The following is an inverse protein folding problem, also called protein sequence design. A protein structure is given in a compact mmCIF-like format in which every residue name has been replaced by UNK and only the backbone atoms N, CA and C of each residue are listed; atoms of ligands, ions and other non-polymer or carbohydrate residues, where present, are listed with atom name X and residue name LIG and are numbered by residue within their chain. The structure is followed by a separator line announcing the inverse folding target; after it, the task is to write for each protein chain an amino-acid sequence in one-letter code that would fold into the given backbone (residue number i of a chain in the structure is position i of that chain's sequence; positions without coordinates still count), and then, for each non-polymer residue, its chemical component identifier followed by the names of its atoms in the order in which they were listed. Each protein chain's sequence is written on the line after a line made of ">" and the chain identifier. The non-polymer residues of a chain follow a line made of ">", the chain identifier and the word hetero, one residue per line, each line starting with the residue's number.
data_IF_626573987587
#
_entry.id   IF_626573987587
#
_cell.length_a   1.000
_cell.length_b   1.000
_cell.length_c   1.000
_cell.angle_alpha   90.00
_cell.angle_beta   90.00
_cell.angle_gamma   90.00
#
_symmetry.space_group_name_H-M   'P 1'
#
loop_
_entity.id
_entity.type
_entity.pdbx_description
1 polymer ?
#
# COMPACT_ATOMS: atom_id res chain seq x y z
N UNK A 1 -0.77 18.32 -14.39
CA UNK A 1 -0.27 16.81 -14.19
C UNK A 1 -2.24 16.19 -13.84
N UNK A 2 -3.05 16.95 -12.88
CA UNK A 2 -4.26 16.35 -12.33
C UNK A 2 -5.22 16.03 -14.04
N UNK A 3 -5.56 17.66 -14.54
CA UNK A 3 -6.19 18.16 -15.40
C UNK A 3 -6.16 17.07 -16.89
N UNK A 4 -4.94 16.31 -16.90
CA UNK A 4 -4.75 15.55 -18.07
C UNK A 4 -5.18 14.12 -17.84
N UNK A 5 -5.08 13.73 -16.26
CA UNK A 5 -5.33 12.32 -16.31
C UNK A 5 -6.91 11.96 -16.21
N UNK A 6 -7.62 13.31 -15.63
CA UNK A 6 -9.23 13.35 -15.74
C UNK A 6 -9.83 13.55 -16.74
N UNK A 7 -9.32 14.15 -17.62
CA UNK A 7 -9.92 14.01 -19.11
C UNK A 7 -9.50 12.75 -20.29
N UNK A 8 -8.65 11.85 -19.75
CA UNK A 8 -7.81 10.63 -20.28
C UNK A 8 -9.06 9.14 -19.37
N UNK A 9 -9.59 9.77 -18.27
CA UNK A 9 -10.75 8.57 -17.84
C UNK A 9 -11.68 8.60 -18.55
N UNK A 10 -12.10 10.46 -18.41
CA UNK A 10 -13.44 10.48 -18.82
C UNK A 10 -13.34 10.28 -20.51
N UNK A 11 -12.23 9.93 -21.56
CA UNK A 11 -12.72 10.02 -23.33
C UNK A 11 -12.84 8.77 -22.82
N UNK A 12 -11.99 7.99 -21.94
CA UNK A 12 -12.50 6.09 -22.28
C UNK A 12 -13.39 5.71 -21.74
N UNK A 13 -14.23 6.23 -21.10
CA UNK A 13 -15.77 6.23 -20.39
C UNK A 13 -16.73 6.71 -21.89
N UNK A 14 -16.41 7.89 -22.22
CA UNK A 14 -16.94 8.44 -23.20
C UNK A 14 -17.14 7.18 -24.48
N UNK A 15 -15.63 6.85 -24.92
CA UNK A 15 -15.72 5.91 -25.88
C UNK A 15 -16.45 4.51 -25.46
N UNK A 16 -16.51 3.93 -24.29
CA UNK A 16 -17.04 2.79 -23.48
C UNK A 16 -18.65 3.14 -24.32
N UNK A 17 -19.07 4.24 -23.93
CA UNK A 17 -20.53 4.61 -24.05
C UNK A 17 -20.66 4.82 -25.68
N UNK A 18 -19.78 5.06 -25.95
CA UNK A 18 -20.11 5.25 -28.14
C UNK A 18 -20.47 3.97 -28.67
N UNK A 19 -19.08 3.47 -28.18
CA UNK A 19 -19.45 1.75 -28.71
C UNK A 19 -20.90 0.98 -28.33
N UNK A 20 -21.22 1.16 -27.31
CA UNK A 20 -22.15 0.90 -26.77
C UNK A 20 -23.73 1.33 -27.26
N UNK A 21 -23.79 2.00 -28.33
CA UNK A 21 -24.86 3.23 -28.74
C UNK A 21 -25.73 2.40 -29.80
N UNK A 22 -25.21 1.65 -30.22
CA UNK A 22 -25.44 0.37 -31.43
C UNK A 22 -26.33 -0.18 -30.75
N UNK A 23 -26.13 -1.12 -29.39
CA UNK A 23 -26.58 -2.04 -28.89
C UNK A 23 -27.81 -1.56 -27.62
N UNK A 24 -27.74 -0.20 -27.88
CA UNK A 24 -28.79 0.68 -26.87
C UNK A 24 -29.82 0.35 -27.73
N UNK A 25 -29.69 1.55 -28.96
CA UNK A 25 -30.24 1.61 -30.02
C UNK A 25 -31.20 0.66 -30.35
N UNK A 26 -30.64 -0.82 -30.47
CA UNK A 26 -31.71 -1.97 -30.80
C UNK A 26 -32.52 -2.34 -29.44
N UNK A 27 -32.08 -1.76 -28.18
CA UNK A 27 -33.39 -2.21 -26.94
C UNK A 27 -34.19 -1.43 -26.93
N UNK A 28 -33.84 0.17 -27.62
CA UNK A 28 -35.13 1.17 -27.88
C UNK A 28 -36.13 0.30 -29.01
N UNK A 29 -35.15 -0.12 -29.90
CA UNK A 29 -36.00 -0.72 -31.07
C UNK A 29 -37.19 -2.10 -30.57
N UNK A 30 -36.60 -2.23 -29.75
CA UNK A 30 -37.27 -3.77 -29.15
C UNK A 30 -38.32 -3.19 -28.14
N UNK A 31 -37.87 -2.23 -27.45
CA UNK A 31 -38.95 -1.39 -26.57
C UNK A 31 -40.11 -0.79 -27.40
N UNK A 32 -40.08 0.23 -28.69
CA UNK A 32 -40.86 0.66 -29.19
C UNK A 32 -41.37 -0.48 -29.77
N UNK A 33 -41.13 -1.97 -30.26
CA UNK A 33 -41.58 -2.88 -31.00
C UNK A 33 -42.94 -3.35 -30.11
N UNK A 34 -42.32 -3.41 -28.91
CA UNK A 34 -43.32 -4.31 -27.65
C UNK A 34 -44.48 -2.84 -27.68
N UNK A 35 -44.23 -1.67 -27.89
CA UNK A 35 -44.98 -0.22 -27.50
C UNK A 35 -46.01 -0.47 -28.67
N UNK A 36 -45.50 -0.28 -29.84
CA UNK A 36 -46.48 -0.47 -31.08
C UNK A 36 -47.64 -1.63 -30.61
N UNK A 37 -47.16 -2.52 -30.47
CA UNK A 37 -48.77 -3.76 -30.25
C UNK A 37 -49.56 -3.56 -29.34
N UNK A 38 -48.52 -2.63 -27.65
CA UNK A 38 -49.89 -2.47 -26.98
C UNK A 38 -50.68 -1.33 -27.02
N UNK A 39 -49.56 -0.07 -27.93
CA UNK A 39 -50.33 0.97 -28.53
C UNK A 39 -51.18 0.97 -29.51
N UNK A 40 -51.27 -0.28 -30.50
CA UNK A 40 -51.92 -0.44 -31.60
C UNK A 40 -53.55 -1.39 -30.81
N UNK A 41 -53.07 -1.88 -30.39
CA UNK A 41 -54.56 -2.43 -29.31
C UNK A 41 -55.33 -1.35 -28.87
N UNK A 42 -54.50 -0.29 -28.12
CA UNK A 42 -55.29 0.85 -26.97
C UNK A 42 -55.96 1.67 -28.61
N UNK A 43 -55.07 1.87 -29.44
CA UNK A 43 -56.02 2.84 -30.57
C UNK A 43 -57.42 2.24 -31.12
N UNK A 44 -57.51 1.17 -31.55
CA UNK A 44 -58.08 0.26 -32.14
C UNK A 44 -59.76 0.17 -30.94
N UNK A 45 -58.99 -0.07 -29.69
CA UNK A 45 -60.37 -0.20 -28.70
C UNK A 45 -60.61 1.14 -27.86
N UNK A 46 -59.55 1.58 -27.70
CA UNK A 46 -59.94 3.00 -26.71
C UNK A 46 -59.99 4.12 -28.06
N UNK A 47 -59.39 4.35 -28.75
CA UNK A 47 -59.89 5.25 -29.75
C UNK A 47 -60.86 5.59 -30.43
N UNK A 48 -61.36 4.39 -30.51
CA UNK A 48 -62.93 4.05 -31.46
C UNK A 48 -64.24 4.27 -30.93
N UNK A 49 -63.83 4.79 -29.31
CA UNK A 49 -64.71 4.70 -28.33
C UNK A 49 -65.34 6.00 -27.84
N UNK A 50 -66.76 5.97 -27.72
CA UNK A 50 -67.52 7.67 -27.92
C UNK A 50 -67.10 7.99 -26.52
N UNK A 51 -67.36 7.02 -25.12
CA UNK A 51 -67.20 7.03 -24.27
C UNK A 51 -66.05 7.92 -23.70
N UNK A 52 -64.79 7.74 -24.47
CA UNK A 52 -63.64 8.14 -24.34
C UNK A 52 -63.52 9.65 -24.69
N UNK A 53 -63.81 9.37 -25.85
CA UNK A 53 -64.16 11.23 -26.49
C UNK A 53 -64.60 12.13 -25.17
N UNK A 54 -65.70 11.93 -24.46
CA UNK A 54 -67.09 12.80 -23.55
C UNK A 54 -65.39 13.04 -22.73
N UNK A 55 -64.23 12.36 -22.19
CA UNK A 55 -63.33 12.35 -21.10
C UNK A 55 -62.57 13.35 -21.38
N UNK A 56 -62.36 13.90 -22.89
CA UNK A 56 -61.19 14.82 -23.08
C UNK A 56 -60.04 13.59 -23.39
N UNK A 57 -60.12 12.25 -24.00
CA UNK A 57 -59.04 11.74 -24.03
C UNK A 57 -58.56 11.14 -25.87
N UNK A 58 -59.57 12.07 -26.57
CA UNK A 58 -59.73 12.07 -27.96
C UNK A 58 -57.97 11.91 -28.68
N UNK A 59 -57.89 12.58 -28.15
CA UNK A 59 -56.43 13.39 -28.59
C UNK A 59 -55.17 12.56 -27.80
N UNK A 60 -55.18 11.25 -27.05
CA UNK A 60 -54.48 10.79 -26.93
C UNK A 60 -54.34 9.47 -27.78
N UNK A 61 -55.33 8.86 -28.06
CA UNK A 61 -55.65 7.30 -28.88
C UNK A 61 -56.16 7.17 -30.36
N UNK A 62 -55.93 8.46 -31.13
CA UNK A 62 -56.87 8.84 -32.25
C UNK A 62 -55.94 8.14 -33.32
N UNK A 63 -54.22 7.99 -32.96
CA UNK A 63 -53.78 7.30 -34.42
C UNK A 63 -52.59 6.35 -33.18
N UNK A 64 -51.92 5.63 -34.16
CA UNK A 64 -50.89 4.54 -33.23
C UNK A 64 -49.90 5.55 -32.46
N UNK A 65 -49.40 6.20 -33.45
CA UNK A 65 -48.13 7.32 -33.17
C UNK A 65 -48.75 8.09 -32.03
N UNK A 66 -49.78 8.28 -31.42
CA UNK A 66 -50.34 9.32 -30.47
C UNK A 66 -50.50 8.51 -29.37
N UNK A 67 -50.86 7.09 -29.71
CA UNK A 67 -51.06 5.95 -28.24
C UNK A 67 -49.60 5.57 -28.32
N UNK A 68 -48.94 5.45 -29.16
CA UNK A 68 -47.58 5.18 -28.44
C UNK A 68 -47.04 5.60 -28.23
N UNK A 69 -46.80 7.76 -28.23
CA UNK A 69 -46.28 8.18 -27.11
C UNK A 69 -47.31 8.20 -25.86
N UNK A 70 -48.28 7.96 -25.78
CA UNK A 70 -49.49 8.13 -24.82
C UNK A 70 -48.54 6.70 -23.76
N UNK A 71 -48.83 5.83 -24.13
CA UNK A 71 -48.30 4.44 -24.02
C UNK A 71 -46.56 4.89 -23.12
N UNK A 72 -45.98 5.33 -23.91
CA UNK A 72 -44.66 5.52 -23.39
C UNK A 72 -44.53 6.50 -22.36
N UNK A 73 -45.05 7.84 -22.10
CA UNK A 73 -45.14 8.56 -21.03
C UNK A 73 -46.32 7.52 -19.88
N UNK A 74 -47.00 7.19 -20.32
CA UNK A 74 -47.77 6.22 -18.81
C UNK A 74 -46.39 5.15 -18.43
N UNK A 75 -46.11 4.34 -19.05
CA UNK A 75 -44.92 3.46 -18.94
C UNK A 75 -43.55 3.59 -18.44
N UNK A 76 -42.89 4.94 -18.66
CA UNK A 76 -41.78 5.44 -18.22
C UNK A 76 -42.04 6.34 -16.87
N UNK A 77 -43.51 6.63 -16.30
CA UNK A 77 -43.65 7.28 -15.01
C UNK A 77 -44.34 8.26 -15.32
N UNK A 78 -44.94 9.00 -16.01
CA UNK A 78 -45.77 9.76 -16.54
C UNK A 78 -47.21 9.68 -17.40
N UNK A 79 -48.48 9.40 -16.31
CA UNK A 79 -49.62 9.59 -16.96
C UNK A 79 -50.75 9.88 -16.96
N UNK A 80 -50.77 11.37 -17.13
CA UNK A 80 -51.48 12.83 -17.02
C UNK A 80 -52.04 12.97 -18.41
N UNK A 81 -53.26 13.97 -18.13
CA UNK A 81 -53.46 14.58 -19.10
C UNK A 81 -53.00 15.81 -19.12
N UNK A 82 -53.51 16.69 -20.33
CA UNK A 82 -52.80 18.22 -20.05
C UNK A 82 -53.73 19.27 -18.54
N UNK A 83 -54.69 18.28 -18.20
CA UNK A 83 -55.28 19.12 -17.22
C UNK A 83 -54.61 18.25 -16.05
N UNK A 84 -53.67 17.24 -15.67
CA UNK A 84 -53.17 16.66 -14.82
C UNK A 84 -54.07 15.58 -14.30
N UNK A 85 -54.93 15.18 -14.82
CA UNK A 85 -55.92 14.08 -14.42
C UNK A 85 -55.22 13.01 -14.82
N UNK A 86 -54.66 11.97 -14.08
CA UNK A 86 -54.37 10.40 -14.17
C UNK A 86 -55.00 9.77 -15.45
N UNK A 87 -54.48 9.40 -16.47
CA UNK A 87 -55.07 8.56 -18.27
C UNK A 87 -55.38 7.23 -17.63
N UNK A 88 -54.40 6.29 -17.19
CA UNK A 88 -54.77 5.09 -16.53
C UNK A 88 -56.01 5.11 -15.55
N UNK A 89 -56.52 6.35 -14.63
CA UNK A 89 -57.59 6.36 -13.65
C UNK A 89 -58.68 6.33 -13.85
N UNK A 90 -58.60 7.34 -15.17
CA UNK A 90 -60.24 7.82 -16.28
C UNK A 90 -60.34 6.59 -17.04
N UNK A 91 -59.40 6.03 -17.28
CA UNK A 91 -60.08 4.70 -18.35
C UNK A 91 -60.31 3.15 -17.36
N UNK A 92 -59.56 3.32 -16.20
CA UNK A 92 -60.11 2.46 -15.45
C UNK A 92 -61.40 2.34 -14.66
N UNK A 93 -61.87 3.55 -14.59
CA UNK A 93 -63.10 4.10 -14.60
C UNK A 93 -64.53 3.63 -15.74
N UNK A 94 -64.12 3.77 -16.75
CA UNK A 94 -64.76 3.32 -18.07
C UNK A 94 -64.79 2.15 -18.40
N UNK A 95 -63.73 1.25 -18.83
CA UNK A 95 -63.60 0.09 -19.01
C UNK A 95 -63.52 -0.89 -18.02
N UNK A 96 -63.25 -0.53 -16.45
CA UNK A 96 -63.80 -1.27 -15.26
C UNK A 96 -62.03 -2.52 -14.98
N UNK A 97 -62.96 -3.49 -14.61
CA UNK A 97 -61.65 -4.79 -14.38
C UNK A 97 -60.59 -4.87 -15.51
N UNK A 98 -61.11 -5.22 -16.50
CA UNK A 98 -60.75 -5.94 -17.76
C UNK A 98 -59.19 -5.13 -17.91
N UNK A 99 -60.12 -3.50 -18.63
CA UNK A 99 -58.93 -2.45 -18.60
C UNK A 99 -57.55 -2.85 -17.71
N UNK A 100 -57.89 -2.64 -16.17
CA UNK A 100 -56.83 -2.47 -14.95
C UNK A 100 -56.10 -3.64 -15.15
N UNK A 101 -56.77 -5.16 -15.33
CA UNK A 101 -55.54 -6.57 -15.67
C UNK A 101 -54.44 -6.26 -16.76
N UNK A 102 -55.17 -5.73 -17.99
CA UNK A 102 -54.27 -5.23 -18.80
C UNK A 102 -53.52 -4.44 -18.79
N UNK A 103 -53.67 -3.34 -17.91
CA UNK A 103 -52.84 -2.61 -18.34
C UNK A 103 -51.84 -3.23 -17.06
N UNK A 104 -51.90 -3.53 -15.84
CA UNK A 104 -50.72 -4.25 -15.07
C UNK A 104 -50.03 -4.98 -15.26
N UNK A 105 -50.86 -6.08 -16.43
CA UNK A 105 -49.48 -7.41 -17.02
C UNK A 105 -48.89 -6.28 -17.99
N UNK A 106 -49.19 -5.58 -19.06
CA UNK A 106 -48.61 -4.19 -19.81
C UNK A 106 -47.84 -3.79 -18.89
N UNK A 107 -48.19 -3.15 -17.64
CA UNK A 107 -46.93 -2.27 -17.11
C UNK A 107 -45.74 -3.51 -16.79
N UNK A 108 -46.18 -4.27 -15.61
CA UNK A 108 -45.16 -5.17 -15.00
C UNK A 108 -44.15 -6.05 -16.30
N UNK A 109 -45.08 -6.35 -17.56
CA UNK A 109 -44.13 -6.48 -19.13
C UNK A 109 -42.94 -5.33 -19.45
N UNK A 110 -43.49 -4.06 -19.30
CA UNK A 110 -42.56 -2.78 -19.84
C UNK A 110 -41.37 -2.64 -18.82
N UNK A 111 -42.21 -1.87 -17.77
CA UNK A 111 -41.46 -1.45 -16.46
C UNK A 111 -40.67 -2.50 -15.75
N UNK A 112 -41.09 -3.54 -15.73
CA UNK A 112 -40.57 -5.03 -14.57
C UNK A 112 -39.68 -5.69 -15.65
N UNK A 113 -40.00 -5.92 -16.61
CA UNK A 113 -39.41 -6.56 -17.73
C UNK A 113 -38.55 -6.25 -18.69
N UNK A 114 -38.78 -5.36 -19.34
CA UNK A 114 -38.33 -4.53 -20.91
C UNK A 114 -36.59 -3.62 -19.87
N UNK A 115 -37.04 -2.80 -19.26
CA UNK A 115 -36.45 -1.49 -18.57
C UNK A 115 -35.10 -2.33 -17.91
N UNK A 116 -35.69 -3.30 -17.38
CA UNK A 116 -34.55 -3.87 -16.64
C UNK A 116 -33.47 -4.85 -17.59
N UNK A 117 -34.20 -5.30 -18.46
CA UNK A 117 -33.41 -6.02 -19.49
C UNK A 117 -32.26 -5.00 -20.20
N UNK A 118 -32.82 -3.88 -20.69
CA UNK A 118 -32.36 -3.03 -20.88
C UNK A 118 -31.25 -2.14 -20.67
N UNK A 119 -31.26 -1.93 -19.06
CA UNK A 119 -29.94 -1.92 -18.02
C UNK A 119 -29.47 -3.08 -18.14
N UNK A 120 -29.59 -4.29 -18.07
CA UNK A 120 -29.20 -5.37 -17.91
C UNK A 120 -27.85 -5.19 -19.03
N UNK A 121 -28.27 -5.11 -20.60
CA UNK A 121 -27.54 -5.49 -21.74
C UNK A 121 -26.72 -4.37 -21.55
N UNK A 122 -26.99 -2.78 -20.80
CA UNK A 122 -26.12 -1.73 -20.60
C UNK A 122 -25.06 -2.31 -19.46
N UNK A 123 -25.51 -2.85 -18.64
CA UNK A 123 -24.43 -2.98 -17.98
C UNK A 123 -24.06 -3.94 -18.58
N UNK A 124 -23.58 -5.18 -19.06
CA UNK A 124 -22.91 -5.81 -19.84
C UNK A 124 -21.86 -5.17 -20.82
N UNK A 125 -22.68 -4.40 -21.69
CA UNK A 125 -21.45 -3.52 -22.48
C UNK A 125 -20.29 -2.56 -22.11
N UNK A 126 -20.77 -2.20 -20.81
CA UNK A 126 -19.49 -1.52 -19.59
C UNK A 126 -19.00 -2.00 -18.87
N UNK A 127 -19.26 -3.35 -18.62
CA UNK A 127 -18.25 -4.10 -18.11
C UNK A 127 -17.71 -5.16 -19.28
N UNK A 128 -17.85 -5.54 -20.64
CA UNK A 128 -16.65 -6.18 -21.52
C UNK A 128 -15.76 -5.02 -21.97
N UNK A 129 -15.92 -2.97 -21.96
CA UNK A 129 -15.23 -2.56 -21.94
C UNK A 129 -14.33 -2.26 -21.04
N UNK A 130 -14.52 -2.24 -19.68
CA UNK A 130 -13.63 -2.15 -18.64
C UNK A 130 -12.84 -3.89 -18.52
N UNK A 131 -13.51 -5.20 -19.13
CA UNK A 131 -12.47 -5.90 -18.89
C UNK A 131 -11.66 -5.97 -20.20
N UNK A 132 -11.80 -5.12 -20.86
CA UNK A 132 -11.20 -5.31 -22.15
C UNK A 132 -9.81 -4.76 -21.76
N UNK A 133 -9.93 -3.29 -21.56
CA UNK A 133 -8.73 -2.32 -21.19
C UNK A 133 -8.30 -2.66 -20.02
N UNK A 134 -8.48 -3.76 -18.82
CA UNK A 134 -7.62 -4.50 -18.27
C UNK A 134 -6.66 -5.44 -18.81
N UNK A 135 -7.45 -6.52 -20.33
CA UNK A 135 -6.55 -7.63 -20.73
C UNK A 135 -5.47 -6.94 -21.55
N UNK A 136 -6.00 -5.62 -22.61
CA UNK A 136 -5.27 -4.84 -22.67
C UNK A 136 -3.65 -4.78 -22.23
N UNK A 137 -4.11 -4.26 -20.87
CA UNK A 137 -3.22 -2.91 -19.64
C UNK A 137 -2.45 -4.35 -19.45
N UNK A 138 -2.65 -5.70 -19.11
CA UNK A 138 -2.53 -7.01 -18.86
C UNK A 138 -1.36 -7.31 -19.49
N UNK A 139 -1.69 -6.93 -20.94
CA UNK A 139 -0.94 -7.90 -21.91
C UNK A 139 0.26 -6.72 -22.35
N UNK A 140 0.11 -5.87 -22.28
CA UNK A 140 1.04 -4.66 -22.16
C UNK A 140 2.34 -4.43 -21.29
N UNK A 141 1.88 -4.84 -19.98
CA UNK A 141 3.08 -5.50 -18.87
C UNK A 141 3.69 -6.02 -19.53
N UNK A 142 3.21 -7.43 -20.21
CA UNK A 142 3.44 -8.90 -20.27
C UNK A 142 4.60 -8.40 -21.39
N UNK A 143 4.34 -8.07 -22.24
CA UNK A 143 5.38 -7.36 -23.50
C UNK A 143 6.45 -6.72 -22.87
N UNK A 144 5.94 -5.43 -22.21
CA UNK A 144 7.19 -4.91 -21.79
C UNK A 144 8.31 -5.75 -20.80
N UNK A 145 7.92 -6.27 -20.03
CA UNK A 145 8.61 -7.46 -18.49
C UNK A 145 9.62 -8.15 -19.86
N UNK A 146 9.14 -8.52 -20.60
CA UNK A 146 9.93 -9.43 -21.75
C UNK A 146 10.79 -8.82 -22.44
N UNK A 147 10.47 -7.68 -23.16
CA UNK A 147 11.11 -6.40 -23.72
C UNK A 147 12.98 -5.89 -23.03
N UNK A 148 12.66 -5.88 -21.52
CA UNK A 148 13.25 -5.14 -20.54
C UNK A 148 13.90 -6.93 -20.00
N UNK A 149 13.89 -7.52 -19.96
CA UNK A 149 14.47 -8.53 -19.89
C UNK A 149 15.64 -9.30 -20.72
N UNK A 150 15.16 -9.08 -22.02
CA UNK A 150 16.10 -8.95 -23.10
C UNK A 150 17.03 -7.91 -23.71
N UNK A 151 16.92 -6.36 -23.02
CA UNK A 151 17.46 -5.27 -23.61
C UNK A 151 18.70 -5.75 -22.03
N UNK A 152 18.30 -5.80 -21.19
CA UNK A 152 19.29 -6.35 -20.00
C UNK A 152 20.08 -7.45 -20.48
N UNK A 153 19.82 -8.44 -20.58
CA UNK A 153 20.45 -9.66 -20.86
C UNK A 153 21.58 -8.97 -22.07
N UNK A 154 20.95 -7.97 -22.88
CA UNK A 154 22.27 -7.64 -24.01
C UNK A 154 23.08 -6.92 -23.82
N UNK A 155 22.76 -5.79 -22.79
CA UNK A 155 23.57 -5.06 -21.99
C UNK A 155 24.35 -5.72 -20.76
N UNK A 156 23.96 -6.86 -20.29
CA UNK A 156 24.78 -7.62 -19.88
C UNK A 156 26.08 -8.42 -20.45
N UNK A 157 25.64 -8.71 -21.47
CA UNK A 157 26.31 -9.28 -22.71
C UNK A 157 27.67 -8.47 -23.15
N UNK A 158 27.55 -7.42 -23.24
CA UNK A 158 28.27 -6.77 -23.78
C UNK A 158 29.57 -6.21 -22.49
N UNK A 159 28.77 -5.80 -21.53
CA UNK A 159 29.66 -5.74 -19.97
C UNK A 159 30.75 -7.28 -19.70
N UNK A 160 30.18 -8.04 -19.99
CA UNK A 160 30.65 -9.47 -20.07
C UNK A 160 32.01 -10.02 -20.92
N UNK A 161 31.28 -9.43 -21.91
CA UNK A 161 32.32 -9.24 -23.36
C UNK A 161 33.47 -8.86 -23.26
N UNK A 162 33.54 -7.13 -22.78
CA UNK A 162 34.62 -6.45 -22.54
C UNK A 162 35.31 -6.89 -21.58
N UNK A 163 35.07 -7.50 -20.03
CA UNK A 163 35.60 -8.18 -19.13
C UNK A 163 36.61 -8.93 -19.25
N UNK A 164 36.02 -9.84 -20.27
CA UNK A 164 37.12 -10.81 -20.93
C UNK A 164 38.16 -10.89 -21.78
N UNK A 165 37.86 -9.65 -22.81
CA UNK A 165 38.89 -9.03 -23.61
C UNK A 165 40.12 -8.49 -22.77
N UNK A 166 39.24 -7.57 -21.63
CA UNK A 166 40.46 -6.76 -20.81
C UNK A 166 41.28 -7.48 -20.18
N UNK A 167 40.77 -8.73 -19.34
CA UNK A 167 41.17 -9.56 -18.72
C UNK A 167 42.56 -10.80 -19.28
N UNK A 168 42.19 -11.19 -20.37
CA UNK A 168 42.78 -11.83 -21.83
C UNK A 168 43.78 -11.15 -21.94
N UNK A 169 44.07 -9.77 -21.94
CA UNK A 169 44.97 -8.80 -22.20
C UNK A 169 45.80 -8.85 -21.35
N UNK A 170 45.20 -8.69 -19.82
CA UNK A 170 46.58 -8.81 -18.84
C UNK A 170 46.96 -10.24 -18.38
N UNK A 171 46.42 -10.92 -18.50
CA UNK A 171 47.12 -12.51 -18.30
C UNK A 171 47.68 -12.59 -19.70
N UNK A 172 48.03 -12.28 -20.81
CA UNK A 172 48.89 -12.60 -21.64
C UNK A 172 50.33 -11.95 -21.45
N UNK A 173 50.41 -11.56 -20.48
CA UNK A 173 52.18 -11.22 -19.91
C UNK A 173 52.36 -12.45 -19.18
N UNK A 174 51.59 -13.37 -18.73
CA UNK A 174 52.10 -14.41 -18.04
C UNK A 174 51.30 -16.15 -18.86
N UNK A 175 52.11 -16.71 -19.55
CA UNK A 175 51.87 -17.96 -20.22
C UNK A 175 51.19 -17.96 -21.39
N UNK A 176 51.90 -18.01 -22.59
CA UNK A 176 51.33 -18.86 -24.02
C UNK A 176 50.18 -20.39 -23.74
N UNK A 177 49.33 -20.71 -23.97
CA UNK A 177 49.16 -21.16 -25.03
C UNK A 177 47.81 -21.53 -25.09
N UNK A 178 46.65 -21.70 -25.99
CA UNK A 178 45.51 -22.18 -26.64
C UNK A 178 44.02 -21.69 -26.00
N UNK A 179 43.56 -20.83 -27.08
CA UNK A 179 42.29 -19.80 -26.69
C UNK A 179 41.73 -21.28 -27.23
N UNK A 180 40.53 -21.54 -26.73
CA UNK A 180 39.36 -22.45 -27.18
C UNK A 180 37.93 -21.16 -27.33
N UNK A 181 38.18 -20.89 -28.39
CA UNK A 181 37.10 -18.96 -28.83
C UNK A 181 35.55 -19.85 -29.14
N UNK A 182 35.37 -20.91 -28.84
CA UNK A 182 34.11 -21.89 -29.43
C UNK A 182 32.88 -21.73 -27.80
N UNK A 183 33.79 -21.46 -26.51
CA UNK A 183 32.73 -21.80 -25.02
C UNK A 183 31.70 -20.52 -24.76
N UNK A 184 31.65 -19.77 -25.59
CA UNK A 184 31.23 -18.30 -25.32
C UNK A 184 29.78 -18.09 -25.61
N UNK A 185 29.06 -18.89 -26.08
CA UNK A 185 27.95 -19.70 -26.15
C UNK A 185 26.47 -19.89 -24.98
N UNK A 186 26.85 -20.11 -23.93
CA UNK A 186 26.61 -20.50 -22.99
C UNK A 186 26.55 -19.72 -21.96
N UNK A 187 25.26 -19.23 -21.33
CA UNK A 187 25.49 -18.60 -19.84
C UNK A 187 24.89 -19.57 -19.24
N UNK A 188 26.11 -19.73 -18.52
CA UNK A 188 25.60 -21.15 -17.57
C UNK A 188 26.16 -19.89 -16.28
N UNK A 189 24.86 -20.15 -15.22
CA UNK A 189 25.00 -19.27 -14.02
C UNK A 189 25.66 -19.62 -13.60
N UNK A 190 26.82 -20.39 -13.12
CA UNK A 190 28.26 -21.20 -11.90
C UNK A 190 29.89 -20.24 -12.94
N UNK A 191 29.06 -19.29 -13.78
CA UNK A 191 30.25 -18.00 -13.85
C UNK A 191 30.64 -16.73 -13.95
N UNK A 192 29.44 -16.78 -13.47
CA UNK A 192 28.67 -14.95 -13.26
C UNK A 192 29.36 -14.42 -12.52
N UNK A 193 29.34 -15.02 -11.03
CA UNK A 193 30.10 -14.82 -9.90
C UNK A 193 31.63 -14.08 -9.48
N UNK A 194 31.96 -14.53 -10.81
CA UNK A 194 33.47 -14.26 -10.98
C UNK A 194 34.14 -12.99 -11.51
N UNK A 195 32.77 -12.40 -12.09
CA UNK A 195 32.77 -11.30 -12.80
C UNK A 195 32.60 -10.09 -12.16
N UNK A 196 34.09 -9.00 -12.05
CA UNK A 196 34.10 -7.69 -10.72
C UNK A 196 34.37 -6.65 -11.84
N UNK A 197 33.58 -6.25 -12.34
CA UNK A 197 33.61 -4.96 -12.67
C UNK A 197 33.89 -3.78 -12.29
N UNK A 198 35.28 -3.33 -12.55
CA UNK A 198 35.55 -2.19 -11.81
C UNK A 198 35.05 -0.37 -12.46
N UNK A 199 35.11 0.53 -11.70
CA UNK A 199 35.38 1.74 -12.08
C UNK A 199 35.39 2.36 -13.62
N UNK A 200 36.81 2.27 -13.73
CA UNK A 200 37.57 2.08 -14.81
C UNK A 200 36.63 1.61 -16.31
N UNK A 201 36.54 0.61 -16.32
CA UNK A 201 36.11 -0.64 -17.45
C UNK A 201 34.65 -0.12 -17.47
N UNK A 202 33.63 -0.07 -16.55
CA UNK A 202 32.48 0.52 -16.46
C UNK A 202 32.22 1.96 -17.58
N UNK A 203 33.01 2.70 -16.93
CA UNK A 203 33.25 4.04 -17.75
C UNK A 203 33.43 3.97 -19.22
N UNK A 204 34.54 2.88 -19.29
CA UNK A 204 35.05 2.65 -20.72
C UNK A 204 33.94 1.84 -21.87
N UNK A 205 32.98 1.21 -21.26
CA UNK A 205 31.82 0.62 -21.93
C UNK A 205 30.87 1.49 -22.21
N UNK A 206 30.29 2.41 -21.29
CA UNK A 206 29.35 3.04 -21.11
C UNK A 206 29.62 4.04 -22.60
N UNK A 207 30.60 4.34 -22.99
CA UNK A 207 31.29 5.21 -24.14
C UNK A 207 30.67 4.90 -25.88
N UNK A 208 30.54 3.33 -25.76
CA UNK A 208 30.23 2.47 -26.82
C UNK A 208 28.63 3.00 -27.26
N UNK A 209 28.26 3.37 -28.28
CA UNK A 209 27.18 3.70 -28.49
C UNK A 209 26.09 2.69 -29.08
N UNK A 210 26.54 1.35 -28.55
CA UNK A 210 25.59 0.52 -28.98
C UNK A 210 24.90 -0.14 -26.99
N UNK A 211 25.97 0.31 -26.23
CA UNK A 211 25.76 0.42 -25.02
C UNK A 211 24.85 1.46 -24.36
N UNK A 212 24.83 2.82 -24.69
CA UNK A 212 24.08 3.99 -24.91
C UNK A 212 22.77 3.67 -25.35
N UNK A 213 22.50 3.13 -26.56
CA UNK A 213 21.44 2.83 -27.39
C UNK A 213 21.22 1.87 -26.07
N UNK A 214 21.36 0.70 -25.46
CA UNK A 214 20.50 -0.28 -25.05
C UNK A 214 19.84 0.45 -23.42
N UNK A 215 21.27 1.38 -22.98
CA UNK A 215 21.01 2.32 -21.84
C UNK A 215 19.32 3.26 -22.03
N UNK A 216 19.41 3.60 -23.21
CA UNK A 216 18.20 4.23 -23.89
C UNK A 216 16.62 3.43 -23.59
N UNK A 217 16.95 2.18 -24.15
CA UNK A 217 15.89 1.38 -24.31
C UNK A 217 15.46 0.40 -23.43
N UNK A 218 16.13 0.81 -21.96
CA UNK A 218 15.94 0.57 -20.31
C UNK A 218 15.43 1.41 -20.07
N UNK A 219 15.31 2.98 -20.45
CA UNK A 219 14.92 3.60 -19.62
C UNK A 219 15.67 4.42 -18.45
N UNK A 220 17.24 4.55 -18.48
CA UNK A 220 18.00 5.08 -17.58
C UNK A 220 18.49 6.18 -17.77
N UNK A 221 19.05 7.21 -16.77
CA UNK A 221 18.94 8.35 -16.88
C UNK A 221 20.02 8.46 -17.59
N UNK A 222 20.36 10.08 -18.08
CA UNK A 222 21.56 10.16 -19.32
C UNK A 222 22.53 10.64 -18.50
N UNK A 223 22.64 10.64 -17.03
CA UNK A 223 23.74 10.62 -16.17
C UNK A 223 24.55 9.81 -15.99
N UNK A 224 25.02 8.90 -16.64
CA UNK A 224 25.50 7.21 -16.88
C UNK A 224 26.71 7.36 -15.78
N UNK A 225 27.46 8.16 -15.79
CA UNK A 225 28.67 8.13 -15.16
C UNK A 225 28.49 7.94 -13.74
N UNK A 226 27.49 8.62 -13.06
CA UNK A 226 27.23 8.08 -11.58
C UNK A 226 26.34 7.01 -11.52
N UNK A 227 26.30 6.41 -12.80
CA UNK A 227 25.48 5.27 -11.75
C UNK A 227 26.61 4.18 -11.13
N UNK A 228 27.24 4.17 -11.58
CA UNK A 228 28.22 3.08 -10.98
C UNK A 228 28.38 3.52 -9.11
N UNK A 229 28.68 4.68 -9.07
CA UNK A 229 28.07 5.08 -7.38
C UNK A 229 27.23 4.76 -7.08
N UNK A 230 26.20 5.08 -7.46
CA UNK A 230 24.54 4.78 -7.27
C UNK A 230 24.50 3.06 -6.67
N UNK A 231 24.97 2.00 -8.02
CA UNK A 231 25.00 0.75 -7.85
C UNK A 231 25.73 0.14 -6.57
N UNK A 232 27.23 0.70 -6.55
CA UNK A 232 28.18 0.44 -5.75
C UNK A 232 27.76 1.02 -4.43
N UNK A 233 26.76 0.80 -3.97
CA UNK A 233 26.16 0.85 -2.23
C UNK A 233 27.25 0.86 -1.29
N UNK A 234 27.73 -0.26 -1.42
CA UNK A 234 28.49 -1.01 -0.28
C UNK A 234 30.22 -0.57 -0.68
N UNK A 235 30.34 0.29 -1.90
CA UNK A 235 31.60 0.63 -1.89
C UNK A 235 33.15 0.09 -2.10
N UNK A 236 32.68 -1.06 -2.56
CA UNK A 236 33.67 -2.23 -2.72
C UNK A 236 34.77 -1.77 -3.65
N UNK A 237 34.17 -1.24 -4.90
CA UNK A 237 35.17 -0.11 -5.84
C UNK A 237 34.42 -1.21 -7.04
N UNK A 238 34.21 -2.68 -6.88
CA UNK A 238 33.62 -3.07 -8.19
C UNK A 238 32.15 -4.02 -8.01
N UNK A 239 31.95 -4.08 -9.37
CA UNK A 239 30.85 -4.67 -9.63
C UNK A 239 30.43 -5.64 -9.99
N UNK A 240 29.70 -6.71 -9.30
CA UNK A 240 29.71 -7.72 -9.44
C UNK A 240 28.19 -7.73 -10.53
N UNK A 241 27.57 -9.01 -11.42
CA UNK A 241 27.12 -9.17 -12.83
C UNK A 241 25.47 -8.95 -12.07
N UNK A 242 25.49 -9.95 -10.80
CA UNK A 242 23.89 -9.72 -10.26
C UNK A 242 23.46 -8.44 -9.10
N UNK A 243 24.62 -7.87 -9.11
CA UNK A 243 24.53 -6.45 -8.37
C UNK A 243 24.49 -5.33 -9.50
N UNK A 244 24.95 -5.17 -10.49
CA UNK A 244 25.23 -4.40 -12.16
C UNK A 244 23.60 -4.69 -12.44
N UNK A 245 22.89 -6.22 -12.17
CA UNK A 245 21.65 -6.25 -13.05
C UNK A 245 20.67 -5.55 -11.94
N UNK A 246 20.57 -6.15 -10.92
CA UNK A 246 19.97 -5.33 -9.53
C UNK A 246 19.80 -4.04 -9.69
N UNK A 247 20.55 -3.34 -10.04
CA UNK A 247 21.33 -1.98 -9.94
C UNK A 247 20.53 -1.27 -10.93
N UNK A 248 20.38 -1.70 -12.35
CA UNK A 248 19.77 -1.42 -13.44
C UNK A 248 18.56 -1.57 -13.27
N UNK A 249 17.98 -2.71 -12.99
CA UNK A 249 16.51 -3.39 -12.69
C UNK A 249 15.72 -1.80 -11.80
N UNK A 250 16.59 -1.48 -10.71
CA UNK A 250 16.07 -0.47 -9.72
C UNK A 250 15.90 1.07 -10.13
N UNK A 251 16.93 1.20 -10.80
CA UNK A 251 17.07 2.44 -11.33
C UNK A 251 16.20 3.11 -12.55
N UNK A 252 15.60 1.98 -13.15
CA UNK A 252 15.14 2.12 -14.20
C UNK A 252 13.59 3.09 -13.97
N UNK A 253 13.72 3.46 -14.63
CA UNK A 253 11.82 4.61 -14.93
C UNK A 253 12.07 5.77 -14.13
N UNK A 254 11.05 6.63 -14.50
CA UNK A 254 10.58 7.65 -13.39
C UNK A 254 10.17 7.64 -12.14
N UNK A 255 11.30 8.20 -10.94
CA UNK A 255 10.34 8.61 -9.69
C UNK A 255 9.13 8.46 -9.58
N UNK A 256 8.72 7.58 -8.48
CA UNK A 256 6.58 8.48 -8.54
C UNK A 256 6.90 8.90 -7.04
N UNK A 257 5.85 9.92 -7.19
CA UNK A 257 5.72 10.87 -5.77
C UNK A 257 5.33 9.88 -4.36
N UNK A 258 5.22 8.48 -4.54
CA UNK A 258 5.12 7.37 -3.41
C UNK A 258 6.72 7.09 -3.06
N UNK A 259 7.14 7.06 -4.09
CA UNK A 259 8.83 6.31 -3.85
C UNK A 259 9.22 7.05 -3.07
N UNK A 260 9.35 8.73 -3.53
CA UNK A 260 9.98 10.34 -2.47
C UNK A 260 9.45 10.27 -0.62
N UNK A 261 8.16 9.74 -0.83
CA UNK A 261 7.18 9.83 0.13
C UNK A 261 7.73 8.27 1.02
N UNK A 262 7.72 7.00 0.29
CA UNK A 262 8.34 6.00 1.60
C UNK A 262 9.78 5.95 1.31
N UNK A 263 10.43 6.75 1.30
CA UNK A 263 12.04 6.95 1.63
C UNK A 263 12.04 7.75 2.70
N UNK A 264 11.03 9.08 2.94
CA UNK A 264 10.78 9.96 3.84
C UNK A 264 10.31 9.05 5.05
N UNK A 265 9.84 8.51 5.20
CA UNK A 265 9.05 7.77 5.75
C UNK A 265 9.92 6.88 6.73
N UNK A 266 10.74 5.89 5.41
CA UNK A 266 11.75 4.99 5.98
C UNK A 266 12.86 5.63 6.90
N UNK A 267 13.61 6.94 6.20
CA UNK A 267 14.17 7.48 7.05
C UNK A 267 13.83 8.17 8.42
N UNK A 268 12.81 8.62 8.48
CA UNK A 268 12.00 8.72 9.90
C UNK A 268 11.98 7.66 10.67
N UNK A 269 11.85 6.38 10.36
CA UNK A 269 12.10 5.02 10.74
C UNK A 269 13.33 4.77 11.45
N UNK A 270 14.37 4.98 11.12
CA UNK A 270 15.97 4.88 10.83
C UNK A 270 15.67 6.29 11.99
N UNK A 271 15.43 7.01 11.87
CA UNK A 271 15.64 8.36 12.54
C UNK A 271 15.88 8.35 14.29
N UNK A 272 14.35 7.27 14.38
CA UNK A 272 13.65 7.05 15.83
C UNK A 272 14.24 5.63 16.28
N UNK A 273 14.76 4.70 15.49
CA UNK A 273 15.40 3.81 16.02
C UNK A 273 16.88 4.63 16.51
N UNK A 274 17.37 5.11 16.10
CA UNK A 274 18.59 5.84 16.08
C UNK A 274 18.44 6.39 17.00
N UNK A 275 17.86 7.38 17.75
CA UNK A 275 17.30 7.65 18.52
C UNK A 275 17.27 6.81 20.03
N UNK A 276 16.40 5.92 19.96
CA UNK A 276 16.50 4.52 20.35
C UNK A 276 17.41 4.60 21.28
N UNK A 277 18.35 3.56 19.83
CA UNK A 277 19.70 3.01 20.05
C UNK A 277 20.60 3.85 20.84
N UNK A 278 20.94 5.21 20.73
CA UNK A 278 21.42 6.00 21.08
C UNK A 278 21.02 6.02 22.97
N UNK A 279 20.14 6.28 23.19
CA UNK A 279 19.09 6.10 24.55
C UNK A 279 19.47 4.95 25.73
N UNK A 280 19.15 3.72 24.98
CA UNK A 280 19.80 2.33 25.29
C UNK A 280 21.43 2.54 25.57
N UNK A 281 21.98 2.72 24.75
CA UNK A 281 23.34 3.09 24.61
C UNK A 281 24.14 4.08 25.92
N UNK A 282 23.48 4.94 26.30
CA UNK A 282 23.92 5.94 27.13
C UNK A 282 23.50 5.71 28.61
N UNK A 283 22.07 4.77 28.37
CA UNK A 283 21.76 3.68 29.91
C UNK A 283 22.66 2.75 30.29
N UNK A 284 23.02 2.27 29.10
CA UNK A 284 24.12 1.41 29.48
C UNK A 284 25.57 1.74 29.99
N UNK A 285 26.02 2.75 29.53
CA UNK A 285 26.99 3.57 29.70
C UNK A 285 26.85 4.22 31.51
N UNK A 286 26.14 5.05 31.65
CA UNK A 286 25.51 5.28 32.80
C UNK A 286 25.70 4.27 34.07
N UNK A 287 24.85 2.71 33.63
CA UNK A 287 24.91 1.75 34.45
C UNK A 287 26.28 1.47 34.95
N UNK A 288 26.97 0.92 33.59
CA UNK A 288 28.62 0.43 34.10
C UNK A 288 29.66 1.63 34.68
N UNK A 289 29.34 3.14 34.78
CA UNK A 289 30.19 4.01 35.09
C UNK A 289 29.77 3.84 36.85
N UNK A 290 28.01 3.49 37.00
CA UNK A 290 28.21 3.37 38.25
C UNK A 290 28.53 2.27 39.18
N UNK A 291 28.51 1.54 38.21
CA UNK A 291 28.93 -0.46 38.67
C UNK A 291 30.79 0.09 38.92
N UNK A 292 31.42 0.40 38.66
CA UNK A 292 32.57 1.24 38.46
C UNK A 292 32.93 1.80 39.67
N UNK A 293 32.12 3.13 39.85
CA UNK A 293 32.54 4.01 41.33
C UNK A 293 32.48 2.99 42.12
N UNK A 294 30.88 1.92 42.06
CA UNK A 294 30.71 1.39 43.37
C UNK A 294 32.16 0.46 43.90
N UNK A 295 32.85 0.03 42.59
CA UNK A 295 33.75 -0.83 43.31
C UNK A 295 35.10 -0.33 43.79
N UNK A 296 35.57 1.35 42.94
CA UNK A 296 36.31 1.87 43.66
C UNK A 296 35.97 2.42 44.48
N UNK A 297 34.91 2.57 44.87
CA UNK A 297 34.49 2.79 46.38
C UNK A 297 34.70 1.68 47.33
N UNK A 298 34.32 0.86 47.24
CA UNK A 298 34.41 -1.06 47.55
C UNK A 298 36.07 -1.39 48.40
N UNK A 299 36.49 -1.07 47.20
CA UNK A 299 38.78 -1.34 47.29
C UNK A 299 38.84 -0.04 48.18
N UNK A 300 38.48 1.14 48.19
CA UNK A 300 38.89 1.69 49.04
C UNK A 300 38.64 2.22 50.32
N UNK A 301 37.37 1.54 50.53
CA UNK A 301 37.17 1.07 51.96
C UNK A 301 38.07 0.34 52.41
N UNK A 302 38.10 -1.07 51.34
CA UNK A 302 38.63 -2.13 52.28
C UNK A 302 40.52 -2.14 52.27
N UNK A 303 41.15 -0.83 51.76
CA UNK A 303 42.41 -0.76 52.00
C UNK A 303 42.43 0.37 53.58
N UNK A 304 41.55 0.76 53.43
CA UNK A 304 41.30 2.58 54.71
C UNK A 304 40.95 1.00 55.83
N UNK A 305 40.14 0.21 55.98
CA UNK A 305 40.31 -1.24 56.93
C UNK A 305 41.07 -1.58 57.01
N UNK A 306 41.93 -2.06 56.22
CA UNK A 306 43.29 -2.83 56.31
C UNK A 306 44.55 -1.62 57.26
N UNK A 307 44.86 -0.27 56.68
CA UNK A 307 45.77 0.22 57.31
C UNK A 307 45.12 0.37 59.09
N UNK A 308 43.94 0.48 59.15
CA UNK A 308 43.39 1.05 60.70
C UNK A 308 43.29 -0.23 61.54
N UNK A 309 43.18 -1.51 60.87
CA UNK A 309 44.02 -2.99 61.34
C UNK A 309 45.37 -3.06 61.39
N UNK A 310 45.86 -2.31 61.10
CA UNK A 310 47.26 -2.96 61.32
C UNK A 310 48.00 -1.71 62.78
N UNK A 311 47.10 -0.47 62.64
CA UNK A 311 47.06 0.37 64.17
C UNK A 311 46.65 0.01 64.58
N UNK A 312 45.89 -0.59 65.13
CA UNK A 312 45.34 -1.14 66.27
C UNK A 312 45.83 -2.31 66.86
N UNK A 313 46.57 -3.41 65.91
CA UNK A 313 47.73 -3.98 66.46
C UNK A 313 49.18 -3.41 67.29
N UNK A 314 49.45 -2.15 66.83
CA UNK A 314 50.61 -1.13 67.69
C UNK A 314 49.69 -0.97 69.19
N UNK A 315 48.51 -0.28 69.05
CA UNK A 315 47.91 0.25 70.49
C UNK A 315 47.68 -0.59 71.54
N UNK A 316 47.61 -2.09 71.42
CA UNK A 316 46.86 -2.68 72.34
C UNK A 316 48.07 -3.60 72.98
N UNK A 317 49.32 -3.17 72.67
CA UNK A 317 50.90 -3.20 73.40
C UNK A 317 51.11 -2.60 75.06
N UNK A 318 50.42 -1.98 75.04
CA UNK A 318 51.29 -1.10 75.91
C UNK A 318 49.85 -0.36 77.31
N UNK A 319 49.63 -1.11 77.99
CA UNK A 319 49.16 -0.86 79.78
C UNK A 319 48.75 -1.71 80.52
N UNK A 320 49.92 -1.42 81.44
CA UNK A 320 49.66 -2.44 82.79
C UNK A 320 49.11 -1.37 83.85
N UNK A 321 48.89 -2.47 84.93
CA UNK A 321 47.63 -2.55 85.73
C UNK A 321 48.10 -2.57 87.19
N UNK A 322 46.78 -1.07 88.17
CA UNK A 322 47.49 -1.69 89.43
C UNK A 322 45.92 -1.17 90.22
N UNK A 323 46.12 -0.73 91.39
CA UNK A 323 44.87 -1.78 92.31
C UNK A 323 44.23 -1.09 93.41
N UNK A 324 43.52 -1.42 94.30
CA UNK A 324 42.21 -1.02 95.20
C UNK A 324 42.60 -0.71 96.71
N UNK A 325 41.98 0.14 97.38
CA UNK A 325 41.84 0.33 98.67
C UNK A 325 40.13 1.14 99.27
N UNK A 326 39.14 0.80 99.19
CA UNK A 326 38.76 0.27 100.72
C UNK A 326 38.52 1.78 101.89
N UNK A 327 37.58 2.62 102.34
CA UNK A 327 36.40 1.90 103.25
C UNK A 327 35.67 2.82 103.48
N UNK A 328 34.13 2.76 103.93
CA UNK A 328 33.12 2.44 104.94
C UNK A 328 32.75 4.54 104.81
N UNK A 329 31.39 4.63 104.66
CA UNK A 329 30.07 4.89 104.95
C UNK A 329 30.03 5.44 106.21
N UNK A 330 28.98 6.67 106.75
CA UNK A 330 27.38 6.14 106.41
C UNK A 330 27.09 8.08 107.21
N UNK A 331 25.80 8.34 106.93
CA UNK A 331 24.51 8.53 106.30
C UNK A 331 23.46 9.82 105.86
N UNK A 332 22.82 9.76 105.12
CA UNK A 332 21.30 10.42 105.02
C UNK A 332 20.57 9.44 104.14
N UNK A 333 19.29 9.85 103.91
CA UNK A 333 17.94 8.76 103.48
C UNK A 333 16.85 10.20 102.63
N UNK A 334 15.94 9.51 102.56
CA UNK A 334 15.70 9.10 101.30
C UNK A 334 14.36 10.20 100.75
N UNK A 335 14.09 9.72 99.21
CA UNK A 335 12.43 9.62 98.40
C UNK A 335 12.58 8.99 97.29
N UNK A 336 11.99 7.81 96.64
CA UNK A 336 10.67 7.92 96.28
C UNK A 336 9.91 7.76 94.93
N UNK A 337 9.63 6.93 95.07
CA UNK A 337 8.32 6.42 93.25
C UNK A 337 8.49 7.15 91.93
N UNK A 338 7.96 6.55 91.15
CA UNK A 338 6.74 5.81 90.99
C UNK A 338 7.52 5.34 89.14
N UNK A 339 7.44 3.95 88.95
CA UNK A 339 6.26 3.04 88.45
C UNK A 339 5.88 3.20 87.24
N UNK A 340 5.44 2.06 86.48
CA UNK A 340 5.45 1.36 85.47
C UNK A 340 3.67 1.79 85.09
N UNK A 341 2.61 0.92 84.33
CA UNK A 341 2.22 0.35 83.37
C UNK A 341 1.41 0.94 82.05
N UNK A 342 1.60 0.39 80.58
CA UNK A 342 1.07 -0.59 79.59
C UNK A 342 1.10 -0.32 78.17
N UNK A 343 1.34 -2.06 77.92
CA UNK A 343 1.13 -2.42 76.43
C UNK A 343 -0.22 -2.94 76.60
N UNK A 344 -1.10 -2.75 75.08
CA UNK A 344 -0.40 -4.09 73.78
C UNK A 344 -0.90 -3.89 72.08
N UNK A 345 -0.37 -4.73 71.75
CA UNK A 345 -0.67 -5.92 70.53
C UNK A 345 -1.57 -5.15 69.56
N UNK A 346 -0.90 -5.62 68.42
CA UNK A 346 -0.99 -6.28 66.54
C UNK A 346 -2.68 -6.41 66.78
N UNK A 347 -2.97 -6.46 65.47
CA UNK A 347 -2.53 -6.59 63.99
C UNK A 347 -3.57 -6.26 62.87
N UNK A 348 -3.02 -6.23 61.80
CA UNK A 348 -3.45 -6.13 60.31
C UNK A 348 -4.24 -5.85 59.30
N UNK A 349 -3.33 -5.99 57.99
CA UNK A 349 -4.21 -5.16 56.99
C UNK A 349 -5.48 -5.63 56.42
N UNK A 350 -6.11 -4.89 55.45
CA UNK A 350 -5.93 -5.23 53.75
C UNK A 350 -6.56 -4.38 52.73
N UNK A 351 -5.84 -4.50 51.54
CA UNK A 351 -6.23 -4.89 50.38
C UNK A 351 -7.34 -3.18 49.72
N UNK A 352 -6.48 -2.63 48.50
CA UNK A 352 -7.23 -2.12 47.71
C UNK A 352 -6.52 -2.16 46.18
N UNK A 353 -6.38 -2.60 44.52
CA UNK A 353 -7.82 -2.58 43.90
C UNK A 353 -7.96 -1.52 43.21
N UNK A 354 -8.05 -1.89 41.83
CA UNK A 354 -8.84 -0.66 40.55
C UNK A 354 -7.55 0.58 40.49
N UNK A 355 -7.30 0.73 38.97
CA UNK A 355 -7.50 0.81 37.93
C UNK A 355 -6.76 1.56 37.12
N UNK A 356 -6.54 1.25 35.84
CA UNK A 356 -7.28 1.40 34.65
C UNK A 356 -6.42 0.49 33.47
#
# INVERSE_FOLDING_TARGET
>A
VFRIKFMRDLRLMVKGLIAGVRTLALAFVLLFAVLYVISGFAAMTIGNSEEVAKIGLDGFFYNIPASMYTAFRCFTGECTTNDGAPIHSLLADVFGLPFIACYVVSYMLVTMGIFNLILAVYVDITMKAAKENDAVTAEQYSRESIRIARTTRELLKKFSSAYHVFHEMEDSVKHSNTIDWMKASVFTEEGMDKIAITKELFLLIIQDRVVQKLMDDLDLPPDRANLFEIIDADGSGTLQITELLHGLLKIRGEINKSDAVATLLATRSVQTLITEMKADTNRKLDTLRSELVEQLTRLRKSSINRTLASSKVEEEKQKPPAPAVLELRLPCKPSACEEDPRIPVWPASPTSRMND
#
